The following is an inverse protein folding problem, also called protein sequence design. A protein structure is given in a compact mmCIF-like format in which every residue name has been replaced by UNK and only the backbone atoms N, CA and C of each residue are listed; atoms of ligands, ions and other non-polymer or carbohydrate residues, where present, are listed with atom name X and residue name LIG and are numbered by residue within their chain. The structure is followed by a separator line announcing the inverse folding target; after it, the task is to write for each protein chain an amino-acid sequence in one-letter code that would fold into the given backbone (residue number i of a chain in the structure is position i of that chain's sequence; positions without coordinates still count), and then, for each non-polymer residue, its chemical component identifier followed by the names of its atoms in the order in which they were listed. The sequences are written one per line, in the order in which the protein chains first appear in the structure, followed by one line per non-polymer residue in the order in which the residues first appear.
data_IF_223255472815
#
_entry.id   IF_223255472815
#
_cell.length_a   1.000
_cell.length_b   1.000
_cell.length_c   1.000
_cell.angle_alpha   90.00
_cell.angle_beta   90.00
_cell.angle_gamma   90.00
#
_symmetry.space_group_name_H-M   'P 1'
#
loop_
_entity.id
_entity.type
_entity.pdbx_description
1 polymer ?
#
# COMPACT_ATOMS: atom_id res chain seq x y z
N UNK A 1 0.82 -13.35 -3.47
CA UNK A 1 0.04 -12.36 -3.15
C UNK A 1 0.32 -12.68 -1.27
N UNK A 2 1.14 -12.06 -0.62
CA UNK A 2 1.22 -11.98 0.95
C UNK A 2 -0.04 -11.38 1.70
N UNK A 3 -1.07 -11.68 0.96
CA UNK A 3 -2.54 -11.13 1.64
C UNK A 3 -2.66 -11.27 3.38
N UNK A 4 -1.91 -12.13 3.89
CA UNK A 4 -1.89 -12.30 5.33
C UNK A 4 -1.44 -11.48 5.94
N UNK A 5 -0.06 -10.50 5.41
CA UNK A 5 0.48 -9.70 5.83
C UNK A 5 -0.13 -8.30 6.17
N UNK A 6 -0.68 -8.23 4.87
CA UNK A 6 -2.23 -6.79 5.09
C UNK A 6 -2.80 -6.87 6.31
N UNK A 7 -3.23 -7.83 6.82
CA UNK A 7 -4.34 -8.07 8.17
C UNK A 7 -4.15 -7.37 9.46
N UNK A 8 -2.98 -6.67 9.46
CA UNK A 8 -2.68 -5.67 10.57
C UNK A 8 -3.62 -4.88 10.75
N UNK A 9 -4.25 -4.11 9.77
CA UNK A 9 -5.02 -3.05 9.39
C UNK A 9 -6.35 -3.27 9.49
N UNK A 10 -6.64 -4.41 10.78
CA UNK A 10 -8.19 -5.53 10.82
C UNK A 10 -9.24 -5.58 9.60
N UNK A 11 -8.67 -5.99 8.20
CA UNK A 11 -9.33 -6.49 7.42
C UNK A 11 -9.76 -7.71 7.56
N UNK A 12 -11.47 -7.36 7.36
CA UNK A 12 -12.19 -8.53 7.24
C UNK A 12 -12.27 -9.39 8.98
N UNK A 13 -11.56 -8.19 9.65
CA UNK A 13 -11.61 -8.87 11.32
C UNK A 13 -10.23 -9.69 11.54
N UNK A 14 -9.08 -9.63 10.50
CA UNK A 14 -8.21 -10.00 10.97
C UNK A 14 -6.97 -9.55 11.20
N UNK A 15 -6.18 -9.57 11.61
CA UNK A 15 -4.82 -8.78 11.84
C UNK A 15 -3.64 -9.45 11.51
N UNK A 16 -2.21 -8.86 11.52
CA UNK A 16 -0.57 -9.76 11.23
C UNK A 16 -0.57 -10.44 12.20
N UNK A 17 -1.19 -10.01 13.53
CA UNK A 17 -0.80 -10.90 14.41
C UNK A 17 -1.35 -12.63 14.60
N UNK A 18 -2.46 -12.21 13.84
CA UNK A 18 -3.39 -13.26 13.71
C UNK A 18 -2.42 -15.02 12.98
N UNK A 19 -1.17 -14.09 12.09
CA UNK A 19 -0.43 -15.07 11.42
C UNK A 19 0.94 -15.16 11.43
N UNK A 20 1.50 -14.53 12.61
CA UNK A 20 2.85 -14.29 12.85
C UNK A 20 2.94 -15.05 14.37
N UNK A 21 4.40 -15.62 14.41
CA UNK A 21 4.83 -16.18 15.63
C UNK A 21 4.51 -14.89 16.63
N UNK A 22 4.34 -15.78 18.29
CA UNK A 22 4.11 -14.44 19.47
C UNK A 22 4.95 -13.89 19.86
N UNK A 23 6.28 -14.49 19.23
CA UNK A 23 7.03 -13.50 19.44
C UNK A 23 7.38 -11.64 19.06
N UNK A 24 6.79 -12.38 17.31
CA UNK A 24 6.12 -11.25 16.51
C UNK A 24 5.05 -10.13 16.85
N UNK A 25 4.17 -10.58 18.08
CA UNK A 25 3.44 -9.80 17.94
C UNK A 25 3.92 -8.22 18.62
N UNK A 26 2.43 -7.47 18.70
CA UNK A 26 2.38 -6.09 19.36
C UNK A 26 2.61 -6.21 20.87
N UNK A 27 3.70 -6.44 21.47
CA UNK A 27 3.88 -6.71 23.02
C UNK A 27 4.17 -4.90 23.71
N UNK A 28 4.09 -5.10 25.41
CA UNK A 28 4.32 -4.25 26.49
C UNK A 28 5.25 -4.50 26.64
N UNK A 29 6.41 -3.00 26.94
CA UNK A 29 7.36 -3.67 27.36
C UNK A 29 7.30 -3.25 28.64
N UNK A 30 8.60 -3.44 29.57
CA UNK A 30 8.30 -3.40 31.14
C UNK A 30 8.27 -1.92 31.90
N UNK A 31 9.43 -1.38 30.27
CA UNK A 31 9.36 0.43 30.57
C UNK A 31 8.11 1.11 30.37
N UNK A 32 7.02 0.50 30.05
CA UNK A 32 5.85 1.41 29.27
C UNK A 32 5.68 1.35 28.06
N UNK A 33 6.94 1.35 27.19
CA UNK A 33 7.03 0.81 25.86
C UNK A 33 6.37 0.05 24.97
N UNK A 34 6.15 0.14 23.60
CA UNK A 34 5.66 -0.90 23.01
C UNK A 34 6.67 -1.40 21.96
N UNK A 35 6.66 -2.94 21.53
CA UNK A 35 7.21 -3.06 20.63
C UNK A 35 6.68 -3.75 19.71
N UNK A 36 6.86 -3.81 18.36
CA UNK A 36 6.02 -4.04 17.07
C UNK A 36 6.48 -4.62 15.99
N UNK A 37 6.96 -5.74 16.53
CA UNK A 37 8.47 -6.06 15.04
C UNK A 37 8.32 -6.10 13.56
N UNK A 38 6.74 -6.57 13.28
CA UNK A 38 6.02 -6.49 12.27
C UNK A 38 5.82 -5.12 11.65
N UNK A 39 6.33 -4.15 12.41
CA UNK A 39 6.06 -2.70 11.74
C UNK A 39 7.39 -2.44 11.58
N UNK A 40 8.75 -2.62 12.14
CA UNK A 40 9.55 -2.52 11.95
C UNK A 40 10.29 -3.19 10.64
N UNK A 41 9.70 -4.66 10.28
CA UNK A 41 10.00 -5.54 9.41
C UNK A 41 9.28 -4.57 7.80
N UNK A 42 8.10 -3.80 8.17
CA UNK A 42 7.72 -3.31 6.81
C UNK A 42 8.81 -3.21 5.83
N UNK A 43 9.73 -2.06 6.08
CA UNK A 43 10.78 -1.86 4.85
C UNK A 43 11.75 -2.74 4.28
N UNK A 44 12.40 -3.86 5.46
CA UNK A 44 13.06 -4.51 5.09
C UNK A 44 12.00 -5.85 4.37
N UNK A 45 10.96 -6.03 4.53
CA UNK A 45 10.18 -6.78 3.63
C UNK A 45 9.60 -6.01 2.49
N UNK A 46 9.98 -4.82 2.09
CA UNK A 46 9.78 -4.19 0.56
C UNK A 46 10.86 -4.68 0.58
N UNK A 47 12.23 -4.79 0.54
CA UNK A 47 13.53 -4.57 -0.29
C UNK A 47 13.51 -5.57 -0.50
N UNK A 48 13.61 -7.07 0.54
CA UNK A 48 13.57 -8.12 0.26
C UNK A 48 13.00 -8.97 -0.42
N UNK A 49 11.34 -8.97 -0.72
CA UNK A 49 10.65 -9.55 -1.31
C UNK A 49 10.23 -8.95 -2.77
N UNK A 50 10.64 -7.75 -2.92
CA UNK A 50 10.27 -6.88 -3.94
C UNK A 50 8.50 -6.37 -4.05
N UNK A 51 8.18 -6.99 -3.18
CA UNK A 51 6.41 -6.51 -3.39
C UNK A 51 5.84 -5.36 -3.26
N UNK A 52 4.24 -4.89 -3.85
CA UNK A 52 4.15 -3.89 -3.83
C UNK A 52 2.88 -3.57 -2.57
N UNK A 53 3.29 -2.50 -1.84
CA UNK A 53 2.80 -2.06 -0.70
C UNK A 53 1.65 -0.72 -1.01
N UNK A 54 1.01 -0.26 0.05
CA UNK A 54 0.25 0.94 -0.14
C UNK A 54 -1.31 0.06 0.34
N UNK A 55 -2.28 1.44 0.24
CA UNK A 55 -3.78 0.74 0.79
C UNK A 55 -4.59 0.59 0.28
N UNK A 56 -4.39 -0.81 -0.68
CA UNK A 56 -5.09 -1.46 -1.85
C UNK A 56 -6.31 -2.17 -1.53
N UNK A 57 -6.59 -2.46 -0.40
CA UNK A 57 -7.83 -3.38 0.31
C UNK A 57 -8.82 -2.49 1.34
N UNK A 58 -10.06 -1.73 0.90
CA UNK A 58 -10.71 -0.66 2.10
C UNK A 58 -10.06 -0.05 2.43
N UNK A 59 -9.18 0.63 1.26
CA UNK A 59 -8.37 1.60 2.41
C UNK A 59 -7.41 1.72 3.28
N UNK A 60 -7.11 0.27 3.48
CA UNK A 60 -6.20 -0.61 4.60
C UNK A 60 -4.56 -0.53 3.86
N UNK A 61 -3.71 -1.01 5.06
CA UNK A 61 -2.50 -1.14 4.03
C UNK A 61 -2.29 -2.67 3.78
N UNK A 62 -1.45 -3.04 2.72
CA UNK A 62 -1.48 -4.27 2.62
C UNK A 62 -0.24 -4.28 1.10
N UNK A 63 0.62 -6.16 1.52
CA UNK A 63 1.37 -6.34 1.12
C UNK A 63 0.76 -6.96 -0.71
N UNK A 64 1.55 -6.91 -1.98
CA UNK A 64 0.91 -7.73 -2.81
C UNK A 64 2.07 -8.15 -3.30
N UNK A 65 2.15 -9.51 -3.54
CA UNK A 65 3.22 -10.27 -4.59
C UNK A 65 4.12 -9.75 -5.87
N UNK A 66 5.15 -9.46 -6.03
CA UNK A 66 5.06 -9.25 -7.54
C UNK A 66 4.82 -10.16 -8.68
N UNK A 67 4.21 -11.47 -8.10
CA UNK A 67 3.34 -12.17 -9.12
C UNK A 67 1.70 -11.79 -9.34
N UNK A 68 1.10 -11.40 -8.19
CA UNK A 68 -0.26 -10.80 -8.69
C UNK A 68 -0.14 -9.29 -8.59
N UNK A 69 1.07 -8.62 -8.65
CA UNK A 69 1.06 -7.16 -8.80
C UNK A 69 0.12 -6.79 -10.21
N UNK A 70 0.58 -7.36 -11.58
CA UNK A 70 -0.19 -7.46 -12.64
C UNK A 70 -1.85 -7.59 -12.47
N UNK A 71 -2.12 -8.59 -11.86
CA UNK A 71 -3.14 -8.72 -11.93
C UNK A 71 -4.37 -7.93 -10.92
N UNK A 72 -3.81 -7.23 -9.94
CA UNK A 72 -4.26 -6.69 -9.42
C UNK A 72 -4.54 -4.90 -10.15
N UNK A 73 -3.47 -4.23 -10.60
CA UNK A 73 -3.12 -3.21 -11.62
C UNK A 73 -4.52 -3.53 -12.26
N UNK A 74 -4.35 -4.45 -13.55
CA UNK A 74 -5.35 -4.91 -14.44
C UNK A 74 -6.58 -4.71 -14.32
N UNK A 75 -7.15 -4.92 -12.86
CA UNK A 75 -8.51 -4.95 -12.88
C UNK A 75 -8.47 -3.51 -11.99
N UNK A 76 -7.94 -3.44 -10.90
CA UNK A 76 -8.02 -2.13 -10.58
C UNK A 76 -8.40 -0.94 -11.01
N UNK A 77 -7.66 -0.75 -12.34
CA UNK A 77 -7.14 0.55 -13.02
C UNK A 77 -8.34 -0.01 -14.37
N UNK A 78 -9.22 -0.98 -14.24
CA UNK A 78 -10.76 -0.81 -15.01
C UNK A 78 -12.03 -0.08 -14.25
N UNK A 79 -11.85 0.27 -12.80
CA UNK A 79 -12.94 0.55 -11.96
C UNK A 79 -12.20 1.53 -11.63
N UNK A 80 -10.72 1.75 -11.13
CA UNK A 80 -10.41 3.35 -10.85
C UNK A 80 -9.58 3.98 -12.39
N UNK A 81 -10.54 4.47 -13.21
CA UNK A 81 -10.00 4.71 -14.43
C UNK A 81 -8.17 6.38 -14.12
N UNK A 82 -7.97 5.71 -14.93
CA UNK A 82 -6.52 7.06 -14.86
C UNK A 82 -7.39 8.15 -14.30
N UNK A 83 -6.56 9.15 -13.71
CA UNK A 83 -7.49 10.42 -13.32
C UNK A 83 -7.51 11.61 -14.41
N UNK A 84 -8.53 12.00 -14.23
CA UNK A 84 -8.50 12.92 -15.39
C UNK A 84 -7.72 14.89 -15.78
N UNK A 85 -6.85 14.70 -17.14
CA UNK A 85 -6.10 15.55 -17.08
C UNK A 85 -6.59 17.22 -16.03
N UNK A 86 -5.71 17.76 -15.46
CA UNK A 86 -6.12 18.85 -14.56
C UNK A 86 -6.45 18.46 -13.44
N UNK A 87 -7.35 17.07 -12.96
CA UNK A 87 -7.26 16.73 -11.54
C UNK A 87 -6.11 16.59 -10.68
N UNK A 88 -6.60 17.28 -9.47
CA UNK A 88 -5.55 17.14 -8.30
C UNK A 88 -4.76 15.38 -8.12
N UNK A 89 -5.50 14.44 -8.74
CA UNK A 89 -5.09 13.31 -8.71
C UNK A 89 -3.65 12.89 -10.22
N UNK A 90 -4.16 13.60 -11.02
CA UNK A 90 -3.56 13.90 -11.75
C UNK A 90 -2.16 14.82 -11.87
N UNK A 91 -2.21 15.55 -11.36
CA UNK A 91 -1.30 16.33 -10.91
C UNK A 91 -0.24 15.59 -9.47
N UNK A 92 -0.87 14.98 -8.83
CA UNK A 92 -0.19 14.15 -7.99
C UNK A 92 0.86 13.14 -8.55
N UNK A 93 -0.12 12.51 -9.64
CA UNK A 93 0.94 11.47 -10.31
C UNK A 93 2.24 12.18 -11.25
N UNK A 94 1.51 13.61 -12.06
CA UNK A 94 2.94 14.28 -12.76
C UNK A 94 3.73 14.49 -11.98
N UNK A 95 4.23 14.67 -10.57
CA UNK A 95 4.85 15.12 -9.39
C UNK A 95 5.76 13.96 -9.18
N UNK A 96 5.37 12.71 -9.24
CA UNK A 96 5.96 11.40 -8.90
C UNK A 96 7.05 11.21 -10.21
N UNK A 97 6.05 10.97 -11.49
CA UNK A 97 6.53 11.08 -12.62
C UNK A 97 7.95 12.19 -12.72
N UNK A 98 7.69 13.37 -12.64
CA UNK A 98 8.93 14.43 -12.95
C UNK A 98 10.36 14.12 -11.48
N UNK A 99 9.83 14.35 -10.03
CA UNK A 99 10.60 14.62 -9.28
C UNK A 99 10.86 13.47 -8.59
N UNK A 100 10.23 12.17 -9.11
CA UNK A 100 10.23 10.64 -8.79
C UNK A 100 9.87 10.34 -7.63
N UNK A 101 11.11 9.77 -6.05
CA UNK A 101 10.03 9.27 -5.37
C UNK A 101 10.07 9.97 -4.43
N UNK A 102 8.96 10.50 -3.47
CA UNK A 102 8.71 11.53 -2.18
C UNK A 102 7.94 11.02 -1.48
N UNK A 103 8.79 11.53 -0.11
CA UNK A 103 8.34 11.28 1.43
C UNK A 103 6.23 11.90 1.44
N UNK A 104 5.14 11.34 1.85
CA UNK A 104 3.95 11.74 1.94
C UNK A 104 4.03 13.46 1.92
N UNK A 105 4.70 14.12 3.29
CA UNK A 105 5.06 15.34 3.13
C UNK A 105 5.30 16.05 1.98
N UNK A 106 6.66 15.91 1.29
CA UNK A 106 7.16 16.62 0.48
C UNK A 106 6.40 16.61 -0.74
N UNK A 107 5.98 15.08 -1.04
CA UNK A 107 4.34 15.26 -2.28
C UNK A 107 3.11 16.12 -2.17
N UNK A 108 2.43 16.04 -0.43
CA UNK A 108 1.61 17.05 -0.23
C UNK A 108 1.99 18.44 -0.90
N UNK A 109 3.53 19.05 -0.51
CA UNK A 109 3.68 20.37 -0.27
C UNK A 109 3.68 20.32 -1.99
N UNK A 110 4.40 19.61 -2.67
CA UNK A 110 4.68 19.95 -4.41
C UNK A 110 3.48 20.12 -4.81
N UNK A 111 2.39 19.44 -4.39
CA UNK A 111 1.07 19.67 -4.85
C UNK A 111 0.43 20.69 -4.15
N UNK A 112 0.81 21.58 -3.57
CA UNK A 112 0.41 23.12 -3.08
C UNK A 112 -0.75 22.84 -1.77
N UNK A 113 -0.82 21.26 -1.20
CA UNK A 113 -1.63 21.19 0.16
C UNK A 113 -0.92 21.59 1.65
N UNK A 114 -0.70 22.96 1.27
CA UNK A 114 0.43 23.14 2.54
C UNK A 114 -0.59 23.45 4.25
N UNK A 115 -1.66 23.50 3.92
CA UNK A 115 -2.30 24.21 4.95
C UNK A 115 -3.21 22.82 5.72
N UNK A 116 -3.14 23.36 7.65
CA UNK A 116 -3.77 22.52 8.66
C UNK A 116 -4.85 21.49 7.73
N UNK A 117 -5.95 22.12 6.88
CA UNK A 117 -7.05 21.72 6.60
C UNK A 117 -7.24 20.51 5.43
N UNK A 118 -6.05 20.88 4.36
CA UNK A 118 -5.77 20.20 3.42
C UNK A 118 -5.06 18.58 3.65
N UNK A 119 -4.91 18.24 4.72
CA UNK A 119 -3.79 17.12 5.01
C UNK A 119 -4.94 16.03 4.66
N UNK A 120 -6.25 16.07 5.25
CA UNK A 120 -7.00 14.55 5.27
C UNK A 120 -7.58 15.21 3.63
N UNK A 121 -8.08 16.21 3.24
CA UNK A 121 -8.17 15.88 1.53
C UNK A 121 -6.99 15.90 0.74
N UNK A 122 -6.03 15.66 0.92
CA UNK A 122 -4.74 15.41 -0.09
C UNK A 122 -4.58 13.80 0.41
N UNK A 123 -4.92 13.23 1.12
CA UNK A 123 -4.83 11.56 1.78
C UNK A 123 -5.96 10.76 1.16
N UNK A 124 -7.02 11.49 1.50
CA UNK A 124 -8.33 10.74 0.49
C UNK A 124 -7.95 11.02 -1.45
N UNK A 125 -7.19 11.52 -2.32
CA UNK A 125 -6.70 11.72 -3.12
C UNK A 125 -5.86 10.48 -3.52
N UNK A 126 -4.92 10.66 -2.34
CA UNK A 126 -3.90 9.50 -2.47
C UNK A 126 -3.93 8.21 -2.11
N UNK A 127 -4.92 7.87 -1.41
CA UNK A 127 -5.71 6.78 -1.11
C UNK A 127 -5.98 6.17 -2.05
N UNK A 128 -7.51 7.08 -2.90
CA UNK A 128 -7.64 6.60 -4.29
C UNK A 128 -6.69 6.01 -5.65
N UNK A 129 -5.51 6.73 -5.61
CA UNK A 129 -4.27 6.67 -6.20
C UNK A 129 -3.50 4.97 -5.54
N UNK A 130 -3.68 4.48 -4.54
CA UNK A 130 -2.89 3.90 -4.19
C UNK A 130 -4.08 2.48 -4.43
N UNK A 131 -5.63 2.83 -4.16
CA UNK A 131 -6.51 1.85 -4.63
C UNK A 131 -6.50 1.15 -5.40
N UNK A 132 -6.51 2.46 -6.97
CA UNK A 132 -6.26 2.15 -7.71
C UNK A 132 -4.92 1.32 -8.76
N UNK A 133 -4.19 1.39 -7.96
CA UNK A 133 -2.63 0.68 -8.21
C UNK A 133 -1.80 1.64 -9.01
N UNK A 134 -1.77 2.85 -8.91
CA UNK A 134 -0.86 4.29 -9.21
C UNK A 134 -0.34 4.34 -8.70
N UNK A 135 -0.30 4.53 -7.23
CA UNK A 135 0.92 4.54 -6.27
C UNK A 135 1.39 3.34 -5.68
N UNK A 136 2.43 3.06 -5.21
CA UNK A 136 2.67 2.47 -4.36
C UNK A 136 3.99 2.87 -3.22
N UNK A 137 4.38 2.32 -1.77
CA UNK A 137 5.37 2.59 -1.02
C UNK A 137 6.50 1.87 -1.60
N UNK A 138 7.63 2.62 -1.68
CA UNK A 138 9.29 2.05 -2.09
C UNK A 138 9.96 1.71 -1.06
N UNK A 139 9.40 2.47 -0.25
CA UNK A 139 10.54 2.44 1.32
C UNK A 139 9.75 3.06 2.29
N UNK A 140 10.27 2.99 3.40
CA UNK A 140 9.91 3.92 4.76
C UNK A 140 11.17 4.52 5.35
N UNK A 141 10.84 6.03 5.40
CA UNK A 141 12.11 7.06 5.81
C UNK A 141 11.63 7.15 6.97
N UNK A 142 12.62 6.87 7.66
CA UNK A 142 12.96 7.18 9.68
C UNK A 142 13.35 8.66 9.91
N UNK A 143 12.94 9.57 10.56
CA UNK A 143 13.43 10.26 11.38
C UNK A 143 14.63 10.23 12.25
N UNK A 144 15.51 11.16 12.00
CA UNK A 144 16.65 10.46 13.14
C UNK A 144 17.11 11.94 14.04
N UNK A 145 17.70 11.15 15.17
CA UNK A 145 17.61 12.48 16.18
C UNK A 145 19.06 12.88 16.58
N UNK A 146 19.21 13.32 17.18
CA UNK A 146 20.95 14.25 16.96
C UNK A 146 21.82 13.31 17.61
N UNK A 147 21.47 12.37 17.50
CA UNK A 147 22.58 10.94 18.14
C UNK A 147 22.25 10.21 16.49
N UNK A 148 22.03 9.80 15.34
CA UNK A 148 21.99 9.58 14.49
C UNK A 148 20.83 8.23 14.68
N UNK A 149 20.11 8.39 16.20
CA UNK A 149 19.07 7.23 16.13
C UNK A 149 17.82 7.41 15.49
N UNK A 150 17.44 6.58 14.15
CA UNK A 150 15.55 5.84 13.75
C UNK A 150 14.90 6.55 14.93
N UNK A 151 13.68 6.81 14.75
CA UNK A 151 12.83 7.29 16.24
C UNK A 151 11.22 7.39 15.39
N UNK A 152 10.23 7.24 15.79
CA UNK A 152 8.61 7.41 15.44
C UNK A 152 8.74 5.98 14.52
N UNK A 153 7.08 6.74 13.96
CA UNK A 153 6.84 5.97 12.79
C UNK A 153 7.46 6.44 11.30
N UNK A 154 8.29 5.34 10.56
CA UNK A 154 8.37 5.86 9.28
C UNK A 154 7.78 6.78 8.18
N UNK A 155 8.27 7.66 7.67
CA UNK A 155 7.42 8.05 6.31
C UNK A 155 7.41 6.74 5.29
N UNK A 156 6.32 7.04 4.84
CA UNK A 156 5.82 6.50 3.12
C UNK A 156 6.78 6.98 2.33
N UNK A 157 7.42 6.43 1.39
CA UNK A 157 8.40 6.93 0.74
C UNK A 157 7.30 6.11 -0.73
N UNK A 158 6.75 7.38 -1.31
CA UNK A 158 6.03 7.15 -2.43
C UNK A 158 6.49 6.94 -3.92
N UNK A 159 5.91 6.19 -4.50
CA UNK A 159 6.63 6.26 -6.38
C UNK A 159 5.93 5.78 -7.29
N UNK A 160 5.69 5.72 -8.23
CA UNK A 160 4.94 4.85 -9.14
C UNK A 160 5.40 3.06 -9.67
N UNK A 161 4.27 2.55 -9.84
CA UNK A 161 4.59 1.23 -9.74
C UNK A 161 4.99 1.41 -11.27
N UNK A 162 5.55 2.07 -12.25
CA UNK A 162 6.22 1.57 -13.50
C UNK A 162 7.65 1.56 -13.07
N UNK A 163 7.88 2.83 -12.46
CA UNK A 163 9.09 3.03 -11.99
C UNK A 163 9.75 2.26 -11.23
N UNK A 164 9.30 1.93 -9.91
CA UNK A 164 10.08 0.80 -9.13
C UNK A 164 9.70 -0.87 -9.68
N UNK A 165 9.23 -1.43 -10.81
CA UNK A 165 8.92 -2.54 -11.14
C UNK A 165 9.14 -2.58 -12.48
N UNK A 166 9.33 -1.64 -13.30
CA UNK A 166 9.26 -1.35 -14.54
C UNK A 166 8.23 -1.08 -15.44
N UNK A 167 8.08 -0.51 -16.60
CA UNK A 167 6.89 -0.42 -17.29
C UNK A 167 5.53 -1.45 -18.02
N UNK A 168 6.15 -2.49 -17.99
CA UNK A 168 5.32 -3.38 -18.20
C UNK A 168 4.39 -4.51 -16.93
N UNK A 169 4.89 -3.84 -15.46
CA UNK A 169 4.31 -4.14 -14.20
C UNK A 169 3.36 -4.06 -14.12
N UNK A 170 2.09 -3.57 -14.61
CA UNK A 170 0.63 -3.01 -14.48
C UNK A 170 0.32 -3.84 -15.66
N UNK A 171 0.51 -4.62 -16.73
CA UNK A 171 -0.06 -5.02 -17.59
C UNK A 171 0.15 -6.50 -17.84
N UNK A 172 -0.81 -7.22 -18.07
CA UNK A 172 -0.63 -8.63 -17.70
C UNK A 172 -0.85 -8.91 -19.03
N UNK A 173 -0.96 -9.85 -20.19
CA UNK A 173 -1.36 -10.56 -21.16
C UNK A 173 -3.11 -11.40 -20.67
N UNK A 174 -4.00 -10.51 -20.60
CA UNK A 174 -5.45 -10.80 -19.96
C UNK A 174 -6.04 -9.43 -19.58
N UNK A 175 -7.83 -10.15 -19.73
CA UNK A 175 -8.86 -9.41 -19.48
C UNK A 175 -8.53 -8.49 -18.25
N UNK A 176 -9.76 -7.63 -17.88
CA UNK A 176 -9.50 -7.06 -16.21
C UNK A 176 -10.51 -8.53 -15.33
N UNK A 177 -11.67 -8.91 -15.76
CA UNK A 177 -12.44 -9.73 -15.94
C UNK A 177 -11.52 -11.07 -15.02
N UNK A 178 -11.04 -11.71 -16.39
CA UNK A 178 -10.19 -12.50 -16.13
C UNK A 178 -9.20 -12.11 -14.74
N UNK A 179 -8.42 -11.35 -14.87
CA UNK A 179 -7.64 -10.91 -13.91
C UNK A 179 -8.29 -11.03 -12.25
N UNK A 180 -9.24 -10.51 -12.29
CA UNK A 180 -10.22 -10.55 -11.26
C UNK A 180 -10.77 -11.72 -10.69
N UNK A 181 -11.09 -12.61 -11.53
CA UNK A 181 -11.44 -14.25 -11.23
C UNK A 181 -10.20 -15.37 -10.91
N UNK A 182 -9.25 -14.63 -11.40
CA UNK A 182 -7.90 -15.05 -10.52
C UNK A 182 -7.62 -14.43 -8.84
N UNK A 183 -7.60 -13.10 -9.20
CA UNK A 183 -7.71 -12.84 -7.57
C UNK A 183 -8.42 -13.16 -6.66
N UNK A 184 -10.02 -13.22 -7.19
CA UNK A 184 -10.92 -13.87 -6.27
C UNK A 184 -10.47 -15.46 -6.04
N UNK A 185 -10.16 -16.07 -6.87
CA UNK A 185 -9.34 -17.77 -6.90
C UNK A 185 -8.31 -17.70 -5.75
N UNK A 186 -7.58 -16.39 -5.49
CA UNK A 186 -6.37 -16.50 -5.12
C UNK A 186 -6.89 -16.14 -3.34
N UNK A 187 -8.17 -15.28 -3.41
CA UNK A 187 -8.65 -14.61 -2.16
C UNK A 187 -9.43 -15.97 -1.29
N UNK A 188 -10.09 -16.90 -1.99
CA UNK A 188 -10.90 -17.68 -1.47
C UNK A 188 -9.47 -18.93 -0.54
N UNK A 189 -8.35 -18.74 -1.55
CA UNK A 189 -7.71 -19.80 -0.76
C UNK A 189 -7.12 -19.47 0.22
N UNK A 190 -6.67 -18.01 0.11
CA UNK A 190 -5.76 -17.65 2.17
C UNK A 190 -6.61 -17.14 2.68
N UNK A 191 -8.31 -16.86 2.57
CA UNK A 191 -9.27 -16.59 3.86
C UNK A 191 -10.24 -17.88 3.22
N UNK A 192 -10.31 -19.18 3.78
CA UNK A 192 -11.51 -19.83 3.06
C UNK A 192 -12.39 -20.35 4.11
N UNK A 193 -12.27 -19.13 5.27
CA UNK A 193 -13.72 -19.28 6.07
C UNK A 193 -14.52 -18.20 5.63
N UNK A 194 -14.12 -16.91 4.69
CA UNK A 194 -15.05 -15.80 4.22
C UNK A 194 -16.03 -15.97 3.34
N UNK A 195 -17.10 -15.24 3.43
CA UNK A 195 -17.88 -15.27 2.49
C UNK A 195 -17.90 -14.53 1.37
N UNK A 196 -18.28 -14.33 0.29
CA UNK A 196 -18.41 -14.20 -1.12
C UNK A 196 -18.52 -12.45 -0.83
N UNK A 197 -19.27 -12.10 0.05
CA UNK A 197 -19.57 -10.65 0.25
C UNK A 197 -18.00 -10.11 0.96
N UNK A 198 -17.20 -10.37 1.32
CA UNK A 198 -15.86 -9.85 2.28
C UNK A 198 -15.47 -10.22 0.68
N UNK A 199 -14.89 -10.67 0.02
CA UNK A 199 -14.25 -10.52 -1.45
C UNK A 199 -14.29 -10.04 -2.17
N UNK A 200 -16.07 -9.83 -2.31
CA UNK A 200 -16.17 -8.56 -3.24
C UNK A 200 -16.04 -7.50 -3.07
N UNK A 201 -16.08 -7.23 -1.68
CA UNK A 201 -15.52 -5.62 -0.58
C UNK A 201 -14.16 -5.78 -0.67
N UNK A 202 -13.34 -6.62 -0.88
CA UNK A 202 -11.81 -6.23 -0.80
C UNK A 202 -11.32 -6.03 -2.30
N UNK A 203 -11.93 -6.22 -3.03
CA UNK A 203 -11.69 -6.31 -4.58
C UNK A 203 -12.44 -4.67 -5.63
N UNK A 204 -13.49 -4.27 -4.61
CA UNK A 204 -14.32 -3.03 -4.97
C UNK A 204 -13.20 -1.74 -4.56
#
# INVERSE_FOLDING_TARGET
MCIRDRLSMGIAGWSAEDVVDEDCQYTRLPDGGWEWPLWEWKGSILQESGCAYGKFFSRKAAFISREWWPDFCNYRRSIYPYPEEGSIEEAILATLKSEGSLITRELRAACGFTGPKMRSRFDAYLTRLEMGGYIVTEDFIYPRDRHGREYGWGWSLLTTPERLFGKDACQPDRSPLESRERLLGQLRKILPEESGKVYESLLK
#
